data_IF_474011419253
#
_entry.id   IF_474011419253
#
_cell.length_a   1.000
_cell.length_b   1.000
_cell.length_c   1.000
_cell.angle_alpha   90.00
_cell.angle_beta   90.00
_cell.angle_gamma   90.00
#
_symmetry.space_group_name_H-M   'P 1'
#
loop_
_entity.id
_entity.type
_entity.pdbx_description
1 polymer ?
#
# COMPACT_ATOMS: atom_id res chain seq x y z
N UNK A 1 4.42 15.92 -17.96
CA UNK A 1 3.70 14.09 -17.12
C UNK A 1 3.41 14.47 -15.87
N UNK A 2 2.50 13.79 -14.97
CA UNK A 2 2.18 13.91 -13.87
C UNK A 2 2.31 12.32 -13.78
N UNK A 3 2.92 12.05 -12.05
CA UNK A 3 2.91 10.83 -11.81
C UNK A 3 2.03 10.85 -10.54
N UNK A 4 1.47 9.28 -10.43
CA UNK A 4 0.40 9.32 -8.94
C UNK A 4 1.31 7.77 -8.53
N UNK A 5 1.49 7.71 -7.11
CA UNK A 5 2.00 6.81 -6.02
C UNK A 5 1.55 6.62 -5.20
N UNK A 6 1.19 5.93 -5.16
CA UNK A 6 -0.32 4.73 -3.96
C UNK A 6 0.68 4.08 -3.22
N UNK A 7 0.84 4.47 -1.64
CA UNK A 7 1.41 3.98 -0.48
C UNK A 7 0.55 3.46 0.63
N UNK A 8 1.42 3.07 1.35
CA UNK A 8 0.60 2.23 2.71
C UNK A 8 1.65 2.05 3.76
N UNK A 9 1.18 1.70 4.76
CA UNK A 9 2.19 1.11 5.64
C UNK A 9 3.05 0.15 5.27
N UNK A 10 4.54 0.15 5.39
CA UNK A 10 5.35 -0.63 4.65
C UNK A 10 5.42 -2.36 4.85
N UNK A 11 4.89 -2.07 5.93
CA UNK A 11 4.76 -3.75 6.93
C UNK A 11 3.15 -4.05 6.33
N UNK A 12 2.14 -3.62 6.04
CA UNK A 12 1.10 -4.06 6.03
C UNK A 12 0.92 -4.46 4.16
N UNK A 13 1.71 -3.28 3.53
CA UNK A 13 1.88 -3.85 1.94
C UNK A 13 2.94 -4.74 2.03
N UNK A 14 3.49 -5.26 2.65
CA UNK A 14 4.77 -6.66 2.59
C UNK A 14 4.08 -7.86 3.04
N UNK A 15 3.32 -7.64 4.19
CA UNK A 15 2.28 -8.64 4.46
C UNK A 15 1.42 -9.10 3.05
N UNK A 16 1.03 -8.12 2.68
CA UNK A 16 -0.12 -7.63 1.70
C UNK A 16 0.51 -8.80 0.69
N UNK A 17 1.88 -8.21 -0.02
CA UNK A 17 2.29 -8.83 -0.77
C UNK A 17 2.82 -10.25 -0.85
N UNK A 18 3.10 -11.00 0.02
CA UNK A 18 3.02 -12.46 0.79
C UNK A 18 1.95 -12.87 0.78
N UNK A 19 0.81 -12.17 1.01
CA UNK A 19 -0.39 -13.04 1.04
C UNK A 19 -0.78 -13.10 -0.29
N UNK A 20 -0.59 -11.98 -1.69
CA UNK A 20 -1.22 -12.65 -2.95
C UNK A 20 0.04 -13.36 -3.49
N UNK A 21 1.54 -13.32 -3.27
CA UNK A 21 2.15 -14.30 -4.02
C UNK A 21 1.95 -15.99 -3.23
N UNK A 22 1.66 -16.02 -1.81
CA UNK A 22 1.11 -17.38 -1.69
C UNK A 22 -0.48 -17.93 -1.86
N UNK A 23 -1.16 -17.36 -2.38
CA UNK A 23 -2.30 -17.31 -2.87
C UNK A 23 -2.30 -17.45 -4.45
N UNK A 24 -1.34 -16.80 -5.56
CA UNK A 24 -0.82 -17.13 -6.77
C UNK A 24 -0.19 -18.36 -6.80
N UNK A 25 0.78 -18.79 -5.97
CA UNK A 25 1.34 -20.05 -5.80
C UNK A 25 -0.05 -21.23 -5.50
N UNK A 26 -0.90 -21.12 -4.49
CA UNK A 26 -1.87 -21.95 -4.64
C UNK A 26 -2.74 -22.29 -5.36
N UNK A 27 -3.26 -21.42 -6.07
CA UNK A 27 -3.97 -20.96 -7.48
C UNK A 27 -2.93 -22.14 -8.76
N UNK A 28 -1.37 -21.55 -8.66
CA UNK A 28 -0.97 -22.91 -9.95
C UNK A 28 -0.76 -23.96 -9.55
N UNK A 29 -1.44 -24.76 -8.54
CA UNK A 29 -0.65 -25.62 -7.75
C UNK A 29 0.35 -25.93 -7.71
N UNK A 30 1.48 -24.90 -7.05
CA UNK A 30 2.53 -25.02 -6.85
C UNK A 30 2.87 -25.19 -5.17
N UNK A 31 4.17 -25.53 -4.80
CA UNK A 31 4.54 -25.65 -3.39
C UNK A 31 3.80 -24.89 -2.74
N UNK A 32 3.73 -24.92 -1.63
CA UNK A 32 3.26 -24.73 -0.64
C UNK A 32 4.56 -23.26 -0.07
N UNK A 33 3.91 -21.72 0.46
CA UNK A 33 4.68 -20.48 0.00
C UNK A 33 5.74 -21.04 1.56
N UNK A 34 6.57 -20.65 1.66
CA UNK A 34 7.65 -20.84 2.76
C UNK A 34 7.02 -20.01 3.89
N UNK A 35 6.75 -20.12 5.29
CA UNK A 35 6.84 -19.17 6.28
C UNK A 35 7.16 -17.76 5.94
N UNK A 36 6.39 -16.90 6.27
CA UNK A 36 6.29 -15.55 6.36
C UNK A 36 7.88 -15.03 6.60
N UNK A 37 8.20 -15.50 8.00
CA UNK A 37 9.65 -15.27 8.95
C UNK A 37 10.62 -15.68 8.28
N UNK A 38 10.36 -17.00 7.65
CA UNK A 38 11.60 -17.32 6.75
C UNK A 38 11.96 -16.93 5.76
N UNK A 39 11.27 -15.99 5.11
CA UNK A 39 11.50 -15.43 3.89
C UNK A 39 12.02 -13.91 4.27
N UNK A 40 11.40 -13.09 5.34
CA UNK A 40 11.39 -11.70 5.62
C UNK A 40 12.86 -11.70 6.77
N UNK A 41 13.40 -12.79 7.45
CA UNK A 41 14.26 -12.52 8.32
C UNK A 41 15.41 -13.75 7.84
N UNK A 42 16.76 -13.35 8.05
CA UNK A 42 18.32 -14.22 7.79
C UNK A 42 18.36 -14.66 9.28
N UNK A 43 18.76 -16.11 9.28
CA UNK A 43 19.43 -16.77 10.09
C UNK A 43 19.96 -15.74 11.41
N UNK A 44 20.69 -14.87 11.13
CA UNK A 44 20.74 -13.91 12.42
C UNK A 44 20.19 -12.89 12.88
N UNK A 45 18.49 -13.16 12.33
CA UNK A 45 17.37 -12.61 12.74
C UNK A 45 17.37 -10.71 12.35
N UNK A 46 18.15 -10.65 11.36
CA UNK A 46 18.38 -9.43 10.52
C UNK A 46 17.33 -9.50 8.97
N UNK A 47 16.39 -8.29 9.45
CA UNK A 47 15.59 -8.11 7.93
C UNK A 47 16.74 -8.40 6.38
N UNK A 48 15.56 -9.66 6.13
CA UNK A 48 16.19 -9.99 4.55
C UNK A 48 16.09 -8.78 3.90
N UNK A 49 16.61 -7.95 3.24
CA UNK A 49 16.71 -6.89 2.08
C UNK A 49 16.55 -7.35 0.77
N UNK A 50 17.05 -8.73 0.38
CA UNK A 50 16.67 -8.61 -0.94
C UNK A 50 15.62 -9.85 -1.11
N UNK A 51 14.95 -9.69 -0.02
CA UNK A 51 13.36 -10.71 -0.32
C UNK A 51 12.76 -9.14 -1.00
N UNK A 52 12.38 -9.72 -2.37
CA UNK A 52 11.31 -8.87 -3.03
C UNK A 52 10.44 -7.84 -2.25
N UNK A 53 9.26 -8.49 -2.05
CA UNK A 53 8.17 -7.39 -0.85
C UNK A 53 9.16 -6.34 -0.03
N UNK A 54 10.42 -7.17 0.69
CA UNK A 54 11.20 -6.44 2.31
C UNK A 54 11.74 -5.08 1.08
N UNK A 55 12.07 -5.30 -0.63
CA UNK A 55 12.97 -3.96 -1.34
C UNK A 55 12.14 -2.88 -2.03
N UNK A 56 10.73 -3.61 -2.15
CA UNK A 56 9.73 -3.07 -2.54
C UNK A 56 8.93 -1.96 -1.56
N UNK A 57 9.35 -2.83 -0.29
CA UNK A 57 8.33 -1.39 0.76
C UNK A 57 9.70 -0.46 1.02
N UNK A 58 10.47 -0.58 0.86
CA UNK A 58 11.66 0.56 0.81
C UNK A 58 11.17 1.94 0.15
N UNK A 59 10.31 2.87 0.19
CA UNK A 59 9.94 3.31 -0.84
C UNK A 59 10.87 4.61 -0.85
N UNK A 60 11.61 5.19 -0.15
CA UNK A 60 12.44 6.40 -0.45
C UNK A 60 13.43 5.94 -1.63
N UNK A 61 13.98 4.67 -1.56
CA UNK A 61 14.73 4.42 -2.18
C UNK A 61 14.55 4.32 -3.74
N UNK A 62 13.07 3.79 -4.03
CA UNK A 62 12.75 3.98 -5.45
C UNK A 62 12.03 5.14 -5.38
N UNK A 63 11.77 6.19 -4.95
CA UNK A 63 11.41 7.53 -4.96
C UNK A 63 12.75 8.77 -5.47
N UNK A 64 13.95 8.38 -4.72
CA UNK A 64 14.85 8.69 -4.68
C UNK A 64 15.39 9.16 -6.58
N UNK A 65 15.17 7.37 -6.78
CA UNK A 65 15.27 7.38 -8.37
C UNK A 65 14.66 8.30 -9.41
N UNK A 66 12.92 8.53 -9.15
CA UNK A 66 12.33 9.62 -9.57
C UNK A 66 12.47 10.25 -9.60
N UNK A 67 13.04 11.04 -8.50
CA UNK A 67 13.49 12.54 -8.16
C UNK A 67 14.01 13.39 -8.52
N UNK A 68 15.58 12.02 -9.32
CA UNK A 68 16.28 12.50 -9.90
C UNK A 68 16.50 12.83 -11.87
N UNK A 69 14.73 12.37 -12.22
CA UNK A 69 14.18 12.77 -13.22
C UNK A 69 13.21 13.66 -13.36
N UNK A 70 12.07 13.55 -12.38
CA UNK A 70 10.99 14.35 -11.93
C UNK A 70 11.17 14.91 -11.14
N UNK A 71 10.80 16.53 -10.84
CA UNK A 71 10.68 17.14 -10.26
C UNK A 71 9.58 16.93 -8.95
N UNK A 72 9.74 17.16 -7.80
CA UNK A 72 9.13 16.81 -6.68
C UNK A 72 7.41 17.04 -6.83
N UNK A 73 7.35 18.25 -7.65
CA UNK A 73 6.19 18.93 -7.71
C UNK A 73 5.19 17.90 -8.90
N UNK A 74 5.96 16.85 -9.79
CA UNK A 74 5.55 15.90 -10.70
C UNK A 74 4.92 14.69 -9.84
N UNK A 75 4.95 14.25 -9.21
CA UNK A 75 4.69 13.17 -8.33
C UNK A 75 3.76 13.95 -6.98
N UNK A 76 2.58 12.84 -7.05
CA UNK A 76 1.89 13.26 -6.13
C UNK A 76 1.30 11.65 -5.46
N UNK A 77 1.66 12.02 -4.17
CA UNK A 77 1.53 10.88 -3.13
C UNK A 77 0.22 10.46 -2.85
N UNK A 78 -0.46 9.43 -3.31
CA UNK A 78 -1.85 8.74 -2.46
C UNK A 78 -1.56 8.03 -1.07
N UNK A 79 -2.29 8.74 0.11
CA UNK A 79 -1.99 7.89 1.03
C UNK A 79 -2.85 6.86 1.23
N UNK A 80 -2.59 5.46 0.97
CA UNK A 80 -3.11 4.25 0.52
C UNK A 80 -4.21 3.91 1.85
N UNK A 81 -3.50 4.03 3.01
CA UNK A 81 -3.75 3.48 4.04
C UNK A 81 -5.30 4.80 4.57
N UNK A 82 -5.09 5.82 4.28
CA UNK A 82 -6.52 7.20 4.42
C UNK A 82 -7.29 6.42 2.94
N UNK A 83 -6.80 6.01 1.72
CA UNK A 83 -7.89 5.57 0.51
C UNK A 83 -8.76 4.64 0.80
N UNK A 84 -8.25 3.65 2.16
CA UNK A 84 -9.13 2.54 2.63
C UNK A 84 -9.90 3.18 3.61
N UNK A 85 -9.96 4.46 4.02
CA UNK A 85 -10.78 4.76 5.14
C UNK A 85 -11.32 5.86 5.12
N UNK A 86 -10.80 6.68 3.96
CA UNK A 86 -11.87 8.15 4.05
C UNK A 86 -11.39 8.38 2.18
N UNK A 87 -12.33 7.24 1.10
CA UNK A 87 -11.55 7.26 -0.17
C UNK A 87 -11.60 8.38 -1.02
N UNK A 88 -13.19 9.43 -1.04
CA UNK A 88 -13.20 10.80 -1.55
C UNK A 88 -12.42 11.80 -1.04
N UNK A 89 -11.78 11.96 -0.13
CA UNK A 89 -11.16 12.98 0.42
C UNK A 89 -9.27 12.74 -0.02
N UNK A 90 -9.24 11.42 -0.37
CA UNK A 90 -7.51 11.11 -1.18
C UNK A 90 -8.10 11.62 -2.68
N UNK A 91 -9.11 10.82 -3.41
CA UNK A 91 -9.84 11.28 -4.65
C UNK A 91 -9.88 12.59 -5.12
N UNK A 92 -10.19 13.75 -4.09
CA UNK A 92 -9.98 14.73 -4.30
C UNK A 92 -8.73 15.56 -4.67
N UNK A 93 -7.81 15.20 -3.88
CA UNK A 93 -6.77 14.88 -3.92
C UNK A 93 -5.90 14.92 -5.04
N UNK A 94 -6.24 14.16 -5.62
CA UNK A 94 -5.83 13.49 -6.98
C UNK A 94 -6.41 14.39 -7.76
N UNK A 95 -7.77 14.72 -8.04
CA UNK A 95 -8.53 15.72 -9.09
C UNK A 95 -7.76 16.97 -8.93
N UNK A 96 -7.55 17.21 -7.76
CA UNK A 96 -6.70 18.76 -7.32
C UNK A 96 -5.53 18.42 -8.54
N UNK A 97 -4.94 17.62 -7.74
CA UNK A 97 -3.45 17.76 -8.89
C UNK A 97 -3.32 17.47 -10.16
N UNK A 98 -4.29 16.38 -10.73
CA UNK A 98 -4.31 16.34 -12.46
C UNK A 98 -4.87 17.60 -12.64
N UNK A 99 -5.34 18.59 -12.18
CA UNK A 99 -6.37 19.61 -12.41
C UNK A 99 -7.64 19.61 -13.35
N UNK A 100 -8.33 18.13 -12.56
CA UNK A 100 -9.46 17.97 -12.95
C UNK A 100 -10.48 18.68 -12.44
N UNK A 101 -11.61 19.07 -12.87
CA UNK A 101 -12.81 19.38 -11.77
C UNK A 101 -13.05 18.77 -11.02
N UNK A 102 -13.78 18.70 -9.54
CA UNK A 102 -14.15 17.59 -8.63
C UNK A 102 -15.89 17.56 -9.34
N UNK A 103 -15.56 16.28 -9.75
CA UNK A 103 -17.20 15.74 -10.54
C UNK A 103 -17.11 14.20 -9.86
N UNK A 104 -16.49 13.99 -8.45
CA UNK A 104 -16.86 12.38 -7.98
C UNK A 104 -17.60 12.62 -7.02
N UNK A 105 -19.28 12.95 -7.05
CA UNK A 105 -20.27 12.62 -5.80
C UNK A 105 -19.89 12.17 -4.72
N UNK A 106 -20.40 12.61 -3.35
CA UNK A 106 -20.38 11.85 -2.50
C UNK A 106 -20.69 10.47 -2.35
N UNK A 107 -22.27 10.40 -2.76
CA UNK A 107 -22.81 9.31 -2.96
C UNK A 107 -21.86 7.98 -4.15
N UNK A 108 -20.97 8.67 -4.44
CA UNK A 108 -19.95 7.44 -5.78
C UNK A 108 -19.71 6.34 -5.00
N UNK A 109 -19.50 6.29 -3.77
CA UNK A 109 -18.56 5.54 -2.65
C UNK A 109 -19.86 5.16 -1.29
N UNK A 110 -19.96 4.10 -1.50
CA UNK A 110 -20.11 3.68 -0.45
C UNK A 110 -20.12 1.94 0.26
N UNK A 111 -19.78 2.87 1.77
CA UNK A 111 -19.31 0.95 2.70
C UNK A 111 -19.41 0.02 2.51
N UNK A 112 -19.62 -1.21 1.78
CA UNK A 112 -19.57 -2.62 1.60
C UNK A 112 -19.30 -3.44 3.41
N UNK A 113 -19.92 -3.38 4.04
CA UNK A 113 -20.06 -3.82 5.37
C UNK A 113 -19.33 -5.61 5.37
N UNK A 114 -19.55 -6.43 4.08
CA UNK A 114 -19.57 -7.66 4.12
C UNK A 114 -17.94 -8.09 3.29
N UNK A 115 -17.74 -6.95 2.48
CA UNK A 115 -16.76 -6.48 1.59
C UNK A 115 -15.42 -6.25 2.25
N UNK A 116 -15.96 -5.09 4.04
CA UNK A 116 -15.00 -4.42 4.30
C UNK A 116 -14.27 -3.33 3.87
N UNK A 117 -14.80 -3.09 2.84
CA UNK A 117 -14.22 -2.32 2.25
C UNK A 117 -15.31 -1.20 1.36
N UNK A 118 -14.64 0.66 0.80
CA UNK A 118 -15.71 1.10 -0.24
C UNK A 118 -15.62 0.74 -1.43
N UNK A 119 -16.92 0.26 -1.96
CA UNK A 119 -17.15 0.24 -3.50
C UNK A 119 -18.06 0.92 -3.92
N UNK A 120 -18.16 1.27 -5.45
CA UNK A 120 -18.55 2.20 -5.77
C UNK A 120 -19.74 2.22 -6.33
N UNK A 121 -20.54 3.02 -6.52
CA UNK A 121 -22.01 3.23 -7.14
C UNK A 121 -22.22 4.37 -8.05
N UNK A 122 -21.59 3.88 -9.34
CA UNK A 122 -21.79 4.39 -10.48
C UNK A 122 -23.42 4.99 -11.13
N UNK A 123 -23.67 6.40 -11.22
CA UNK A 123 -24.75 7.61 -11.34
C UNK A 123 -25.85 6.41 -11.98
N UNK A 124 -25.72 4.85 -12.64
CA UNK A 124 -26.05 4.50 -13.98
C UNK A 124 -26.48 2.98 -13.53
N UNK A 125 -26.15 2.62 -12.71
CA UNK A 125 -26.32 1.11 -12.17
C UNK A 125 -26.94 1.25 -10.86
N UNK A 126 -28.40 0.76 -10.60
CA UNK A 126 -28.80 0.25 -9.33
C UNK A 126 -27.72 -0.27 -8.25
N UNK A 127 -27.21 -1.05 -9.21
CA UNK A 127 -25.93 -1.88 -8.74
C UNK A 127 -25.06 -1.73 -8.43
N UNK A 128 -24.47 -1.06 -6.82
CA UNK A 128 -23.01 -1.18 -6.77
C UNK A 128 -22.06 -2.22 -7.09
N UNK A 129 -20.73 -0.76 -7.64
CA UNK A 129 -19.59 -2.39 -8.14
C UNK A 129 -18.63 -2.35 -6.83
N UNK A 130 -18.00 -3.46 -6.66
CA UNK A 130 -16.76 -3.87 -5.47
C UNK A 130 -16.05 -4.05 -6.06
N UNK A 131 -14.69 -3.85 -5.90
CA UNK A 131 -13.41 -4.58 -6.40
C UNK A 131 -13.31 -6.13 -6.20
N UNK A 132 -12.68 -6.70 -7.28
CA UNK A 132 -12.87 -8.16 -6.87
C UNK A 132 -12.17 -8.67 -5.96
N UNK A 133 -12.31 -10.34 -5.99
CA UNK A 133 -12.04 -11.01 -4.80
C UNK A 133 -10.72 -10.98 -4.43
N UNK A 134 -10.02 -10.66 -5.48
CA UNK A 134 -8.05 -9.97 -5.32
C UNK A 134 -7.77 -9.19 -4.53
N UNK A 135 -9.15 -8.27 -4.16
CA UNK A 135 -8.81 -7.11 -3.67
C UNK A 135 -9.27 -7.33 -2.10
N UNK A 136 -8.97 -6.93 -0.71
CA UNK A 136 -9.05 -7.25 0.48
C UNK A 136 -9.17 -8.45 1.18
N UNK A 137 -8.08 -9.01 0.66
CA UNK A 137 -7.82 -10.83 1.51
C UNK A 137 -7.57 -10.38 3.12
N UNK A 138 -7.83 -11.59 3.59
CA UNK A 138 -7.30 -11.61 4.81
C UNK A 138 -5.89 -11.73 5.10
N UNK A 139 -4.95 -11.04 5.98
CA UNK A 139 -3.71 -11.17 5.64
C UNK A 139 -3.41 -12.17 7.02
N UNK A 140 -2.06 -13.18 6.86
CA UNK A 140 -2.29 -13.74 7.75
C UNK A 140 -1.59 -13.23 8.83
N UNK A 141 -1.52 -13.74 10.15
CA UNK A 141 -1.34 -13.12 11.47
C UNK A 141 0.38 -13.41 11.15
N UNK A 142 1.07 -12.17 11.74
CA UNK A 142 2.03 -11.83 11.85
C UNK A 142 2.81 -11.99 13.28
N UNK A 143 3.13 -12.25 14.21
CA UNK A 143 3.87 -12.53 15.56
C UNK A 143 4.40 -11.16 16.06
N UNK A 144 3.98 -10.46 16.76
CA UNK A 144 4.29 -9.02 17.19
C UNK A 144 5.91 -8.75 17.02
N UNK A 145 6.39 -9.71 17.73
CA UNK A 145 8.38 -9.50 17.62
C UNK A 145 8.83 -8.96 16.55
N UNK A 146 7.73 -9.90 15.83
CA UNK A 146 8.33 -10.05 13.69
C UNK A 146 7.56 -8.63 12.98
N UNK A 147 6.53 -8.43 13.65
CA UNK A 147 6.17 -6.76 13.83
C UNK A 147 6.99 -5.64 13.38
N UNK A 148 7.12 -5.28 14.74
CA UNK A 148 8.26 -4.56 15.70
C UNK A 148 9.41 -4.76 15.04
N UNK A 149 10.09 -5.68 14.87
CA UNK A 149 12.07 -5.74 13.76
C UNK A 149 11.53 -4.78 12.64
N UNK A 150 10.35 -5.39 11.62
CA UNK A 150 9.98 -5.07 10.39
C UNK A 150 9.70 -3.38 10.44
N UNK A 151 9.11 -3.03 11.69
CA UNK A 151 8.92 -1.14 11.84
C UNK A 151 10.20 -0.77 12.30
N UNK A 152 10.91 -1.20 13.19
CA UNK A 152 12.37 -0.59 13.33
C UNK A 152 13.13 -0.76 11.48
N UNK A 153 13.20 -1.99 11.68
CA UNK A 153 13.85 -2.16 10.27
C UNK A 153 13.84 -0.64 9.08
N UNK A 154 11.99 -0.31 8.89
CA UNK A 154 11.52 0.34 7.64
C UNK A 154 11.61 2.09 8.50
N UNK A 155 11.63 2.03 9.72
CA UNK A 155 11.85 3.41 10.49
C UNK A 155 12.81 4.58 9.87
N UNK A 156 14.62 3.96 9.39
CA UNK A 156 14.74 5.37 8.47
C UNK A 156 14.11 5.44 6.80
N UNK A 157 13.94 4.83 6.67
CA UNK A 157 13.19 4.52 5.47
C UNK A 157 11.94 5.19 5.03
N UNK A 158 11.32 4.99 5.94
CA UNK A 158 9.84 5.94 6.47
C UNK A 158 10.83 7.65 6.42
N UNK A 159 11.09 7.87 7.63
CA UNK A 159 11.46 9.45 7.31
C UNK A 159 12.52 10.03 6.43
N UNK A 160 12.78 9.35 5.47
CA UNK A 160 13.60 9.79 5.03
C UNK A 160 12.47 10.04 3.78
N UNK A 161 11.11 8.71 3.32
CA UNK A 161 10.84 8.80 2.71
C UNK A 161 10.05 10.05 2.41
N UNK A 162 9.30 10.46 4.23
CA UNK A 162 8.76 12.35 4.38
C UNK A 162 9.53 13.04 4.05
N UNK A 163 10.66 13.11 4.35
CA UNK A 163 11.16 14.16 4.04
C UNK A 163 11.58 14.36 2.54
N UNK A 164 11.21 13.43 1.62
CA UNK A 164 11.54 13.76 0.38
C UNK A 164 9.99 14.16 -0.53
N UNK A 165 8.99 13.55 0.82
CA UNK A 165 7.77 13.76 0.20
C UNK A 165 6.82 15.36 0.86
N UNK A 166 7.85 16.03 1.94
CA UNK A 166 7.54 16.57 2.83
C UNK A 166 6.27 16.58 3.24
N UNK A 167 6.06 15.28 3.63
CA UNK A 167 4.47 14.74 4.45
C UNK A 167 5.00 13.60 5.19
N UNK A 168 4.68 13.74 6.63
CA UNK A 168 4.53 12.73 7.35
C UNK A 168 3.52 11.81 7.38
N UNK A 169 3.22 10.33 6.85
CA UNK A 169 2.18 9.52 6.79
C UNK A 169 1.96 8.54 8.24
N UNK A 170 2.52 8.97 9.24
CA UNK A 170 2.11 8.18 10.31
C UNK A 170 2.48 6.74 10.69
N UNK A 171 3.43 6.37 9.98
CA UNK A 171 3.35 4.68 10.01
C UNK A 171 4.50 4.62 11.18
N UNK A 172 3.81 3.72 11.77
CA UNK A 172 4.37 3.05 13.15
C UNK A 172 6.05 3.04 13.08
N UNK A 173 6.39 3.09 14.05
CA UNK A 173 8.11 2.77 14.07
C UNK A 173 8.35 1.68 14.57
N UNK A 174 7.60 1.39 15.88
CA UNK A 174 7.72 0.42 16.91
C UNK A 174 6.63 -0.89 16.58
#
# INVERSE_FOLDING_TARGET
LLLLLIVRDPVVRLVSDYAQLAANRRQLQREEAPPFERLILLPDGAVNSEYRPVRTSMYAVHVRRWLSHFPRRQLHVVDGDRLVREPLRELRRVEAFLRLPARIPSGALYFNRTKGFFCLRPNDTATGRCLNDSKGRRHPHVPGPVVSRLRQFFAPFNREFYHLMGRDFGWPEQ
#
